data_IF_970718368608
#
_entry.id   IF_970718368608
#
_cell.length_a   1.000
_cell.length_b   1.000
_cell.length_c   1.000
_cell.angle_alpha   90.00
_cell.angle_beta   90.00
_cell.angle_gamma   90.00
#
_symmetry.space_group_name_H-M   'P 1'
#
loop_
_entity.id
_entity.type
_entity.pdbx_description
1 polymer ?
#
# COMPACT_ATOMS: atom_id res chain seq x y z
N UNK A 1 -5.08 29.35 -13.20
CA UNK A 1 -4.97 29.61 -11.76
C UNK A 1 -4.62 28.33 -11.66
N UNK A 2 -3.44 28.37 -10.90
CA UNK A 2 -2.14 27.99 -10.59
C UNK A 2 -2.27 27.16 -8.77
N UNK A 3 -2.25 26.09 -8.76
CA UNK A 3 -1.87 25.43 -7.33
C UNK A 3 -0.70 24.70 -7.68
N UNK A 4 -0.68 24.77 -6.34
CA UNK A 4 0.77 23.99 -5.30
C UNK A 4 -0.05 22.75 -4.63
N UNK A 5 0.45 21.86 -5.07
CA UNK A 5 0.05 20.52 -3.84
C UNK A 5 1.24 20.09 -3.50
N UNK A 6 1.20 20.00 -2.26
CA UNK A 6 2.56 19.34 -1.08
C UNK A 6 1.72 18.00 -0.40
N UNK A 7 2.67 17.16 -0.65
CA UNK A 7 2.53 15.88 0.47
C UNK A 7 3.64 15.07 0.12
N UNK A 8 4.05 14.07 0.94
CA UNK A 8 5.41 13.25 1.07
C UNK A 8 4.83 12.08 0.19
N UNK A 9 3.60 11.91 -0.06
CA UNK A 9 3.35 10.61 -0.69
C UNK A 9 3.21 10.45 -2.00
N UNK A 10 3.91 10.20 -2.98
CA UNK A 10 4.08 10.33 -4.54
C UNK A 10 2.41 9.83 -5.14
N UNK A 11 2.19 8.79 -4.46
CA UNK A 11 0.35 8.49 -4.83
C UNK A 11 -0.64 9.25 -4.85
N UNK A 12 -0.18 10.08 -3.78
CA UNK A 12 -1.41 11.54 -3.38
C UNK A 12 -1.12 12.52 -3.85
N UNK A 13 0.30 12.81 -4.95
CA UNK A 13 0.47 13.89 -5.55
C UNK A 13 0.03 13.55 -6.92
N UNK A 14 0.44 12.81 -7.84
CA UNK A 14 0.17 12.46 -8.76
C UNK A 14 -1.67 12.09 -8.90
N UNK A 15 -2.16 11.67 -7.72
CA UNK A 15 -3.58 11.94 -7.86
C UNK A 15 -4.59 13.42 -7.66
N UNK A 16 -3.79 14.18 -7.07
CA UNK A 16 -4.14 15.52 -7.55
C UNK A 16 -3.43 16.34 -8.32
N UNK A 17 -2.49 15.95 -9.06
CA UNK A 17 -1.42 16.42 -10.08
C UNK A 17 -2.57 16.18 -11.04
N UNK A 18 -2.93 15.03 -11.43
CA UNK A 18 -4.08 14.42 -12.69
C UNK A 18 -5.16 15.05 -12.50
N UNK A 19 -5.60 14.96 -11.19
CA UNK A 19 -7.24 15.75 -10.98
C UNK A 19 -7.64 16.90 -11.11
N UNK A 20 -6.40 17.60 -10.59
CA UNK A 20 -7.03 19.40 -10.48
C UNK A 20 -6.33 19.53 -11.99
N UNK A 21 -5.48 18.84 -13.00
CA UNK A 21 -5.15 19.34 -14.26
C UNK A 21 -6.15 18.96 -15.12
N UNK A 22 -7.01 17.80 -14.66
CA UNK A 22 -8.45 17.54 -15.34
C UNK A 22 -9.30 18.78 -15.69
N UNK A 23 -9.08 19.26 -14.66
CA UNK A 23 -9.76 20.28 -14.08
C UNK A 23 -9.65 21.81 -14.75
N UNK A 24 -8.54 22.03 -15.35
CA UNK A 24 -7.95 22.96 -16.10
C UNK A 24 -7.13 23.58 -15.28
N UNK A 25 -6.57 23.17 -13.84
CA UNK A 25 -5.55 24.10 -13.35
C UNK A 25 -4.49 23.61 -13.83
N UNK A 26 -3.45 24.72 -13.71
CA UNK A 26 -1.99 24.65 -13.83
C UNK A 26 -1.58 24.01 -12.48
N UNK A 27 -0.58 23.13 -12.07
CA UNK A 27 -0.27 22.18 -11.11
C UNK A 27 0.57 22.44 -10.79
N UNK A 28 1.71 22.29 -9.88
CA UNK A 28 3.08 22.45 -9.49
C UNK A 28 3.22 21.26 -8.08
N UNK A 29 3.67 20.29 -8.00
CA UNK A 29 4.17 19.48 -6.60
C UNK A 29 5.20 19.25 -6.18
N UNK A 30 4.80 19.54 -4.84
CA UNK A 30 6.17 19.17 -4.05
C UNK A 30 6.21 17.88 -3.10
N UNK A 31 6.99 17.49 -3.01
CA UNK A 31 6.94 15.89 -1.95
C UNK A 31 7.96 15.85 -0.40
N UNK A 32 8.25 17.61 -0.54
CA UNK A 32 9.14 17.70 0.79
C UNK A 32 8.90 19.59 1.24
N UNK A 33 8.86 19.84 2.40
CA UNK A 33 8.94 21.24 2.80
C UNK A 33 9.88 22.35 1.82
N UNK A 34 11.48 21.82 1.55
CA UNK A 34 11.95 22.70 1.00
C UNK A 34 11.57 22.98 -0.54
N UNK A 35 11.25 21.96 -1.50
CA UNK A 35 10.52 22.15 -2.44
C UNK A 35 9.04 23.02 -2.30
N UNK A 36 8.58 22.32 -2.02
CA UNK A 36 7.53 23.36 -1.79
C UNK A 36 7.92 25.13 -1.38
N UNK A 37 8.51 25.49 -0.50
CA UNK A 37 8.77 26.61 -0.40
C UNK A 37 9.40 27.06 -1.93
N UNK A 38 10.13 26.95 -2.27
CA UNK A 38 10.83 26.75 -3.65
C UNK A 38 9.90 27.59 -4.30
N UNK A 39 9.04 26.07 -5.13
CA UNK A 39 8.15 26.12 -6.08
C UNK A 39 6.94 27.19 -5.74
N UNK A 40 6.82 27.73 -4.44
CA UNK A 40 5.94 28.67 -3.80
C UNK A 40 6.32 29.70 -4.13
N UNK A 41 7.62 29.96 -4.04
CA UNK A 41 8.13 31.73 -4.65
C UNK A 41 8.16 31.84 -6.26
N UNK A 42 9.11 30.73 -6.73
CA UNK A 42 9.19 30.70 -8.30
C UNK A 42 7.28 30.40 -9.23
N UNK A 43 6.38 29.28 -8.36
CA UNK A 43 5.47 29.17 -9.24
C UNK A 43 4.31 30.29 -8.96
N UNK A 44 4.48 31.24 -7.99
CA UNK A 44 3.34 31.99 -7.26
C UNK A 44 1.87 31.41 -7.64
N UNK A 45 1.32 30.37 -6.72
CA UNK A 45 0.37 29.89 -6.79
C UNK A 45 -0.68 30.65 -6.39
N UNK A 46 -2.20 30.59 -6.72
CA UNK A 46 -3.07 30.74 -6.37
C UNK A 46 -4.04 30.59 -5.21
N UNK A 47 -3.81 29.31 -5.25
CA UNK A 47 -3.55 27.92 -3.85
C UNK A 47 -2.44 27.29 -3.70
N UNK A 48 -2.26 26.91 -2.22
CA UNK A 48 -1.52 26.42 -1.67
C UNK A 48 -2.61 25.04 -0.95
N UNK A 49 -2.23 23.64 -1.57
CA UNK A 49 -3.21 22.38 -0.85
C UNK A 49 -1.90 21.22 -0.11
N UNK A 50 -1.54 21.30 0.96
CA UNK A 50 -0.74 20.98 1.93
C UNK A 50 -0.95 20.26 3.08
N UNK A 51 -0.21 18.78 3.24
CA UNK A 51 -0.22 17.68 3.54
C UNK A 51 0.25 17.92 5.27
N UNK A 52 -0.15 17.84 5.90
CA UNK A 52 0.14 18.43 7.75
C UNK A 52 0.70 17.26 8.15
N UNK A 53 0.66 16.02 7.47
CA UNK A 53 1.30 14.91 8.29
C UNK A 53 2.82 14.58 7.30
N UNK A 54 3.74 15.29 7.12
CA UNK A 54 4.57 14.97 6.49
C UNK A 54 6.36 14.76 6.98
N UNK A 55 6.65 13.72 6.79
CA UNK A 55 8.14 13.58 7.42
C UNK A 55 8.97 14.01 6.98
N UNK A 56 9.46 14.95 8.03
CA UNK A 56 10.58 15.78 7.97
C UNK A 56 11.81 14.88 7.84
N UNK A 57 12.79 15.01 7.32
CA UNK A 57 14.02 13.99 7.00
C UNK A 57 15.12 15.42 7.52
N UNK A 58 16.24 15.14 8.58
CA UNK A 58 16.87 15.66 9.30
C UNK A 58 17.83 16.53 8.19
N UNK A 59 18.28 16.24 6.94
CA UNK A 59 18.78 16.58 5.92
C UNK A 59 18.26 18.28 5.39
N UNK A 60 16.82 18.29 5.54
CA UNK A 60 16.45 19.40 4.77
C UNK A 60 16.77 20.89 5.79
N UNK A 61 17.97 21.25 5.99
CA UNK A 61 18.18 22.21 6.93
C UNK A 61 18.89 23.72 6.24
N UNK A 62 17.96 24.68 5.77
CA UNK A 62 18.88 26.24 6.04
C UNK A 62 19.20 26.74 4.24
N UNK A 63 18.37 27.61 3.91
CA UNK A 63 19.02 28.98 4.32
C UNK A 63 18.36 29.85 5.30
N UNK A 64 19.19 30.48 6.24
CA UNK A 64 18.38 31.67 7.25
C UNK A 64 17.70 30.47 8.23
N UNK A 65 18.31 30.45 9.30
CA UNK A 65 18.09 30.22 10.45
C UNK A 65 16.65 30.39 11.18
N UNK A 66 15.51 30.45 10.19
CA UNK A 66 14.01 30.97 10.58
C UNK A 66 13.19 30.57 11.27
N UNK A 67 13.82 29.10 10.80
CA UNK A 67 12.68 27.62 11.90
C UNK A 67 13.19 27.28 12.59
N UNK A 68 13.49 27.40 14.12
CA UNK A 68 13.73 26.34 15.16
C UNK A 68 13.18 25.98 15.86
N UNK A 69 13.35 24.42 15.75
CA UNK A 69 12.59 23.05 16.16
C UNK A 69 11.46 22.74 15.77
N UNK A 70 11.53 22.27 14.53
CA UNK A 70 10.15 21.29 14.15
C UNK A 70 10.18 19.99 14.89
N UNK A 71 8.82 20.28 15.24
CA UNK A 71 8.01 19.05 16.11
C UNK A 71 7.79 18.06 14.99
N UNK A 72 8.28 17.15 14.86
CA UNK A 72 8.01 16.10 14.26
C UNK A 72 6.26 15.77 14.11
N UNK A 73 5.54 16.68 14.65
CA UNK A 73 3.90 16.37 14.37
C UNK A 73 3.46 17.05 13.94
N UNK A 74 3.83 18.43 13.81
CA UNK A 74 2.84 19.92 12.81
C UNK A 74 4.08 20.11 11.49
N UNK A 75 4.80 19.30 11.17
CA UNK A 75 5.72 19.75 10.22
C UNK A 75 5.17 20.45 8.76
N UNK A 76 3.75 20.10 7.94
CA UNK A 76 3.39 20.85 7.28
C UNK A 76 2.46 21.57 7.03
N UNK A 77 3.05 22.30 8.65
CA UNK A 77 2.47 24.24 8.87
C UNK A 77 3.62 25.26 8.45
N UNK A 78 4.50 24.19 8.37
CA UNK A 78 5.84 25.14 8.03
C UNK A 78 5.85 25.91 6.31
N UNK A 79 4.87 25.09 5.86
CA UNK A 79 4.78 25.39 4.80
C UNK A 79 3.78 26.96 4.77
N UNK A 80 3.22 26.65 5.67
CA UNK A 80 1.49 27.99 5.57
C UNK A 80 2.54 29.08 6.82
N UNK A 81 2.98 28.85 7.23
CA UNK A 81 3.83 29.64 8.16
C UNK A 81 4.71 30.52 7.52
N UNK A 82 5.24 29.45 6.25
CA UNK A 82 6.48 30.58 5.71
C UNK A 82 5.67 31.60 4.55
N UNK A 83 4.19 30.77 4.03
CA UNK A 83 3.34 32.13 3.12
C UNK A 83 2.98 33.21 3.77
N UNK A 84 2.54 32.98 4.96
CA UNK A 84 1.86 33.99 6.24
C UNK A 84 2.83 34.90 6.92
N UNK A 85 3.96 34.55 7.59
CA UNK A 85 4.85 35.13 8.31
C UNK A 85 6.36 35.89 7.36
N UNK A 86 6.95 35.00 6.50
CA UNK A 86 7.81 34.84 5.93
C UNK A 86 7.60 35.73 4.61
N UNK A 87 6.97 35.72 4.17
CA UNK A 87 5.98 36.11 2.78
C UNK A 87 4.92 37.06 2.73
N UNK A 88 4.71 36.87 3.95
CA UNK A 88 3.36 38.26 4.42
C UNK A 88 2.32 38.10 3.02
N UNK A 89 1.57 36.92 2.53
CA UNK A 89 0.75 36.88 1.28
C UNK A 89 -0.36 36.24 1.96
N UNK A 90 -1.38 36.42 1.64
CA UNK A 90 -2.71 35.82 1.56
C UNK A 90 -3.28 34.61 1.01
N UNK A 91 -2.23 34.10 -0.02
CA UNK A 91 -2.55 33.37 -0.50
C UNK A 91 -3.70 32.32 0.21
N UNK A 92 -4.65 31.75 -0.38
CA UNK A 92 -5.40 30.55 0.01
C UNK A 92 -4.85 29.39 -0.09
N UNK A 93 -4.84 29.02 1.57
CA UNK A 93 -4.58 27.78 2.27
C UNK A 93 -5.39 26.69 2.15
N UNK A 94 -5.75 25.42 1.56
CA UNK A 94 -6.00 24.03 2.13
C UNK A 94 -5.29 23.23 3.09
N UNK A 95 -5.85 23.03 3.78
CA UNK A 95 -4.85 21.22 4.53
C UNK A 95 -5.24 20.43 4.67
N UNK A 96 -5.09 19.27 3.92
CA UNK A 96 -5.11 17.51 3.70
C UNK A 96 -4.88 17.30 5.53
N UNK A 97 -5.16 16.22 6.04
CA UNK A 97 -4.46 15.54 7.25
C UNK A 97 -5.69 14.48 7.23
N UNK A 98 -4.43 13.03 7.79
CA UNK A 98 -4.95 11.99 8.22
C UNK A 98 -5.67 11.63 9.40
N UNK A 99 -4.99 12.58 10.23
CA UNK A 99 -5.41 12.30 12.07
C UNK A 99 -6.35 13.46 12.39
N UNK A 100 -7.14 13.03 13.14
CA UNK A 100 -8.05 14.25 13.70
C UNK A 100 -7.39 14.46 15.27
N UNK A 101 -5.83 15.25 15.64
CA UNK A 101 -5.56 15.28 16.35
C UNK A 101 -6.33 17.17 16.64
N UNK A 102 -7.17 17.66 17.03
CA UNK A 102 -7.88 18.77 17.23
C UNK A 102 -7.21 19.53 17.51
N UNK A 103 -6.13 19.54 18.13
CA UNK A 103 -5.09 20.94 18.53
C UNK A 103 -4.40 21.15 17.32
N UNK A 104 -3.89 20.51 16.28
CA UNK A 104 -3.13 20.66 15.24
C UNK A 104 -4.39 21.32 14.49
N UNK A 105 -5.56 20.97 14.24
CA UNK A 105 -6.45 21.62 13.20
C UNK A 105 -6.37 23.18 13.91
N UNK A 106 -6.95 23.34 14.87
CA UNK A 106 -7.24 24.85 15.54
C UNK A 106 -6.08 25.56 15.46
N UNK A 107 -4.78 25.03 15.48
CA UNK A 107 -3.37 25.84 15.20
C UNK A 107 -3.63 26.42 13.65
N UNK A 108 -3.66 25.33 12.90
CA UNK A 108 -3.96 25.46 11.33
C UNK A 108 -4.56 26.78 11.06
N UNK A 109 -5.84 26.72 11.27
CA UNK A 109 -6.78 27.96 11.39
C UNK A 109 -5.92 28.99 12.23
N UNK A 110 -5.76 28.96 13.50
CA UNK A 110 -4.78 30.06 14.04
C UNK A 110 -3.75 30.65 13.27
N UNK A 111 -3.03 30.02 12.54
CA UNK A 111 -1.97 30.53 11.28
C UNK A 111 -2.95 30.91 10.00
N UNK A 112 -4.01 30.67 9.81
CA UNK A 112 -4.50 31.14 9.22
C UNK A 112 -4.71 30.49 7.55
N UNK A 113 -5.14 29.39 7.88
CA UNK A 113 -5.47 28.54 7.13
C UNK A 113 -6.70 28.82 6.44
N UNK A 114 -7.13 28.51 5.38
CA UNK A 114 -8.64 28.78 4.98
C UNK A 114 -9.48 27.55 4.77
N UNK A 115 -8.96 26.43 4.40
CA UNK A 115 -10.26 24.79 4.34
C UNK A 115 -9.76 23.77 4.84
N UNK A 116 -10.13 22.72 5.78
CA UNK A 116 -9.46 21.85 6.13
C UNK A 116 -9.97 20.47 5.50
N UNK A 117 -9.44 19.40 5.43
CA UNK A 117 -10.30 18.31 4.72
C UNK A 117 -9.49 17.34 5.43
N UNK A 118 -10.01 15.95 5.96
CA UNK A 118 -10.16 14.70 6.53
C UNK A 118 -9.78 13.89 4.99
N UNK A 119 -8.67 13.38 5.63
CA UNK A 119 -8.38 11.87 4.45
C UNK A 119 -9.18 10.48 5.84
N UNK A 120 -10.14 9.72 4.25
CA UNK A 120 -10.24 9.59 3.26
C UNK A 120 -11.00 10.80 2.68
N UNK A 121 -10.55 11.01 1.39
CA UNK A 121 -10.99 11.88 0.97
C UNK A 121 -10.96 12.08 -0.74
N UNK A 122 -12.33 11.76 -1.24
CA UNK A 122 -13.33 12.00 -2.58
C UNK A 122 -12.11 13.08 -3.35
N UNK A 123 -11.70 12.82 -4.70
CA UNK A 123 -10.79 13.61 -5.54
C UNK A 123 -12.26 14.97 -6.10
N UNK A 124 -13.24 14.33 -6.12
CA UNK A 124 -14.42 15.22 -6.41
C UNK A 124 -14.64 16.60 -5.30
N UNK A 125 -14.53 16.35 -4.45
CA UNK A 125 -14.70 16.86 -3.25
C UNK A 125 -13.55 17.80 -2.86
N UNK A 126 -12.35 17.54 -3.25
CA UNK A 126 -10.96 18.55 -3.34
C UNK A 126 -11.72 19.38 -4.59
N UNK A 127 -11.74 18.94 -5.74
CA UNK A 127 -11.70 19.75 -7.03
C UNK A 127 -13.08 20.36 -6.16
N UNK A 128 -14.26 20.51 -5.95
CA UNK A 128 -15.24 21.48 -5.58
C UNK A 128 -14.57 22.53 -4.65
N UNK A 129 -13.91 22.02 -3.17
CA UNK A 129 -13.31 23.04 -2.35
C UNK A 129 -12.50 24.09 -3.13
N UNK A 130 -11.41 23.38 -4.03
CA UNK A 130 -10.55 24.51 -4.53
C UNK A 130 -11.28 25.40 -5.25
N UNK A 131 -12.06 25.27 -6.16
CA UNK A 131 -13.15 25.90 -6.74
C UNK A 131 -13.93 27.06 -6.41
N UNK A 132 -14.40 26.82 -4.92
CA UNK A 132 -15.11 27.88 -4.14
C UNK A 132 -13.65 28.60 -3.71
N UNK A 133 -12.60 28.55 -3.44
CA UNK A 133 -11.78 28.93 -2.99
C UNK A 133 -11.02 30.52 -3.76
N UNK A 134 -10.56 29.88 -4.99
CA UNK A 134 -9.61 30.28 -6.10
C UNK A 134 -10.47 30.81 -7.31
N UNK A 135 -11.84 29.74 -7.52
CA UNK A 135 -13.03 29.85 -8.86
C UNK A 135 -12.53 28.58 -9.71
N UNK A 136 -13.33 28.75 -11.26
CA UNK A 136 -13.30 27.44 -11.81
C UNK A 136 -12.26 28.04 -13.07
N UNK A 137 -10.85 27.30 -13.62
CA UNK A 137 -10.44 27.59 -14.75
C UNK A 137 -11.03 27.61 -16.12
N UNK A 138 -12.40 26.69 -16.19
CA UNK A 138 -12.67 26.26 -16.99
C UNK A 138 -14.73 26.44 -16.69
N UNK A 139 -15.49 26.69 -18.21
CA UNK A 139 -16.77 26.79 -18.28
C UNK A 139 -17.50 25.57 -17.27
N UNK A 140 -18.48 25.33 -16.86
CA UNK A 140 -19.33 24.41 -16.15
C UNK A 140 -19.56 23.38 -17.17
N UNK A 141 -19.38 23.43 -18.52
CA UNK A 141 -20.05 22.42 -19.28
C UNK A 141 -18.87 21.70 -19.90
N UNK A 142 -17.47 21.59 -19.98
CA UNK A 142 -16.78 21.11 -20.24
C UNK A 142 -15.78 20.51 -19.19
N UNK A 143 -16.62 20.17 -17.55
CA UNK A 143 -15.36 19.38 -17.07
C UNK A 143 -16.05 17.72 -17.32
N UNK A 144 -14.77 17.47 -17.75
CA UNK A 144 -15.15 15.97 -18.20
C UNK A 144 -15.77 15.01 -17.34
N UNK A 145 -16.73 14.18 -17.23
CA UNK A 145 -17.48 13.26 -16.33
C UNK A 145 -16.88 12.07 -15.60
N UNK A 146 -15.68 11.85 -15.89
CA UNK A 146 -14.82 10.61 -15.29
C UNK A 146 -13.73 10.83 -14.20
N UNK A 147 -14.22 12.02 -13.32
CA UNK A 147 -13.74 11.96 -12.10
C UNK A 147 -14.50 11.32 -11.02
N UNK A 148 -15.19 10.49 -11.25
CA UNK A 148 -16.45 9.29 -10.57
C UNK A 148 -15.89 8.40 -9.45
N UNK A 149 -15.56 8.86 -7.92
CA UNK A 149 -15.46 8.06 -7.25
C UNK A 149 -14.04 7.33 -6.62
N UNK A 150 -12.96 8.47 -7.52
CA UNK A 150 -11.54 8.12 -6.79
C UNK A 150 -11.35 9.09 -5.60
N UNK A 151 -10.64 8.13 -4.34
CA UNK A 151 -10.57 8.43 -3.09
C UNK A 151 -9.20 8.29 -2.67
N UNK A 152 -8.39 9.64 -2.10
CA UNK A 152 -7.34 9.42 -1.52
C UNK A 152 -7.78 8.71 0.25
N UNK A 153 -6.61 7.67 -0.16
CA UNK A 153 -6.36 7.27 1.31
C UNK A 153 -5.91 7.79 2.28
N UNK A 154 -6.02 7.77 3.93
CA UNK A 154 -4.96 7.56 4.52
C UNK A 154 -3.99 7.53 4.57
N UNK A 155 -3.18 6.24 3.85
CA UNK A 155 -2.34 5.32 4.15
C UNK A 155 -2.03 4.92 2.70
N UNK A 156 -1.04 4.64 2.29
CA UNK A 156 -0.27 3.87 0.84
C UNK A 156 -0.02 2.79 1.02
N UNK A 157 0.10 2.29 0.39
CA UNK A 157 -0.04 0.39 0.46
C UNK A 157 0.57 0.15 -1.12
N UNK A 158 1.66 -0.59 -0.73
CA UNK A 158 2.01 -1.73 -1.62
C UNK A 158 2.08 -2.99 -1.74
N UNK A 159 1.64 -3.57 -2.67
CA UNK A 159 0.81 -5.16 -2.89
C UNK A 159 1.93 -5.39 -4.23
N UNK A 160 2.55 -6.85 -3.86
CA UNK A 160 3.53 -7.43 -4.43
C UNK A 160 2.48 -8.97 -5.07
N UNK A 161 2.63 -8.88 -6.67
CA UNK A 161 1.74 -9.84 -7.04
C UNK A 161 2.73 -11.20 -7.79
N UNK A 162 3.16 -12.02 -7.70
CA UNK A 162 4.27 -13.05 -8.09
C UNK A 162 3.33 -13.45 -9.49
N UNK A 163 4.09 -13.21 -10.53
CA UNK A 163 3.79 -13.67 -12.17
C UNK A 163 5.03 -14.56 -12.36
N UNK A 164 4.03 -15.84 -12.92
CA UNK A 164 4.93 -17.16 -13.73
C UNK A 164 4.14 -17.30 -14.37
N UNK A 165 4.06 -16.96 -16.06
CA UNK A 165 3.02 -17.65 -16.74
C UNK A 165 1.65 -17.14 -16.57
N UNK A 166 1.21 -16.19 -16.02
CA UNK A 166 0.05 -15.40 -15.93
C UNK A 166 -0.63 -14.61 -16.56
N UNK A 167 -0.29 -14.67 -18.58
CA UNK A 167 -0.88 -13.59 -19.15
C UNK A 167 -2.32 -13.58 -19.12
N UNK A 168 -3.06 -14.81 -18.97
CA UNK A 168 -4.77 -15.03 -19.14
C UNK A 168 -5.12 -14.19 -17.98
N UNK A 169 -4.59 -14.17 -16.97
CA UNK A 169 -5.43 -13.60 -15.46
C UNK A 169 -4.86 -12.14 -15.67
N UNK A 170 -3.68 -11.64 -16.06
CA UNK A 170 -3.39 -10.58 -16.15
C UNK A 170 -3.98 -9.48 -17.45
N UNK A 171 -4.71 -9.79 -18.28
CA UNK A 171 -5.52 -9.97 -19.23
C UNK A 171 -6.63 -8.94 -18.83
N UNK A 172 -7.22 -9.57 -17.46
CA UNK A 172 -8.30 -9.03 -16.93
C UNK A 172 -8.78 -7.93 -16.44
N UNK A 173 -10.39 -7.25 -16.34
CA UNK A 173 -10.35 -5.45 -15.67
C UNK A 173 -9.97 -5.19 -14.76
N UNK A 174 -9.96 -6.34 -13.23
CA UNK A 174 -9.63 -6.32 -12.15
C UNK A 174 -8.55 -5.59 -11.88
N UNK A 175 -7.67 -5.76 -12.68
CA UNK A 175 -6.43 -5.03 -11.85
C UNK A 175 -6.55 -3.25 -12.38
N UNK A 176 -6.69 -3.45 -13.45
CA UNK A 176 -6.89 -2.02 -14.45
C UNK A 176 -7.83 -1.38 -13.21
N UNK A 177 -9.01 -2.14 -13.39
CA UNK A 177 -9.99 -1.14 -12.27
C UNK A 177 -9.88 -1.26 -11.16
N UNK A 178 -9.21 -2.05 -10.28
CA UNK A 178 -9.28 -1.45 -9.19
C UNK A 178 -7.82 -0.52 -8.66
N UNK A 179 -6.63 -0.62 -9.63
CA UNK A 179 -5.59 0.56 -9.69
C UNK A 179 -6.50 2.01 -10.04
N UNK A 180 -6.82 2.20 -10.79
CA UNK A 180 -7.95 3.31 -11.14
C UNK A 180 -9.22 3.67 -9.95
N UNK A 181 -9.32 3.06 -9.38
CA UNK A 181 -10.37 3.25 -8.29
C UNK A 181 -9.56 4.21 -6.96
N UNK A 182 -8.74 2.76 -6.44
CA UNK A 182 -8.10 2.95 -4.99
C UNK A 182 -6.77 3.23 -5.50
N UNK A 183 -6.60 4.88 -4.96
CA UNK A 183 -5.62 5.94 -5.78
C UNK A 183 -4.60 5.66 -4.10
N UNK A 184 -4.75 5.02 -2.94
CA UNK A 184 -3.70 4.81 -2.18
C UNK A 184 -3.13 3.49 -2.56
N UNK A 185 -3.04 2.51 -3.53
CA UNK A 185 -2.34 1.55 -3.54
C UNK A 185 -1.39 1.04 -4.73
N UNK A 186 -0.65 1.01 -4.93
CA UNK A 186 0.51 0.48 -5.56
C UNK A 186 0.73 -0.95 -5.78
N UNK A 187 0.62 -1.36 -7.72
CA UNK A 187 0.60 -2.91 -7.51
C UNK A 187 2.08 -2.65 -7.84
N UNK A 188 2.87 -3.86 -7.47
CA UNK A 188 4.37 -4.17 -7.83
C UNK A 188 4.36 -5.68 -8.65
N UNK A 189 3.94 -6.09 -9.61
CA UNK A 189 4.06 -6.97 -10.27
C UNK A 189 5.66 -7.89 -10.51
N UNK A 190 5.78 -8.99 -9.74
CA UNK A 190 7.13 -9.35 -10.54
C UNK A 190 6.94 -10.82 -10.76
N UNK A 191 7.66 -10.10 -12.44
CA UNK A 191 8.08 -11.43 -13.42
C UNK A 191 9.33 -11.95 -12.94
N UNK A 192 8.56 -13.36 -12.72
CA UNK A 192 9.71 -14.71 -12.03
C UNK A 192 9.69 -15.48 -13.42
N UNK A 193 10.62 -14.90 -14.39
CA UNK A 193 11.25 -15.59 -15.63
C UNK A 193 10.13 -16.33 -16.56
N UNK A 194 9.13 -15.76 -16.75
CA UNK A 194 7.97 -16.03 -17.43
C UNK A 194 8.12 -16.23 -18.79
N UNK A 195 7.90 -17.50 -19.47
CA UNK A 195 8.09 -18.07 -21.01
C UNK A 195 7.27 -17.51 -21.96
N UNK A 196 6.04 -17.30 -21.46
CA UNK A 196 4.68 -16.88 -22.44
C UNK A 196 4.93 -15.43 -22.42
N UNK A 197 3.55 -14.63 -22.77
CA UNK A 197 3.64 -12.75 -22.76
C UNK A 197 3.04 -12.17 -21.49
N UNK A 198 3.61 -12.69 -20.67
CA UNK A 198 3.35 -12.00 -19.38
C UNK A 198 4.08 -11.10 -18.90
N UNK A 199 5.31 -10.56 -19.64
CA UNK A 199 6.03 -9.22 -19.25
C UNK A 199 5.55 -8.44 -20.67
N UNK A 200 4.96 -8.65 -21.50
CA UNK A 200 4.31 -7.93 -22.18
C UNK A 200 2.73 -6.71 -21.94
N UNK A 201 2.32 -8.25 -21.24
CA UNK A 201 0.74 -7.87 -20.78
C UNK A 201 1.06 -6.72 -19.77
N UNK A 202 2.02 -6.94 -18.90
CA UNK A 202 2.34 -6.22 -17.76
C UNK A 202 2.98 -5.14 -18.01
N UNK A 203 3.78 -4.96 -18.87
CA UNK A 203 4.47 -3.49 -19.60
C UNK A 203 2.93 -2.49 -20.33
N UNK A 204 2.03 -3.48 -20.21
CA UNK A 204 0.84 -2.68 -21.48
C UNK A 204 0.38 -1.65 -19.62
N UNK A 205 -0.01 -3.00 -18.81
CA UNK A 205 -0.80 -2.54 -17.36
C UNK A 205 -0.28 -1.20 -17.25
N UNK A 206 1.23 -1.32 -17.25
CA UNK A 206 2.10 -0.73 -16.47
C UNK A 206 1.70 0.74 -17.40
N UNK A 207 2.12 1.02 -18.37
CA UNK A 207 1.22 2.22 -19.57
C UNK A 207 0.76 3.26 -19.21
N UNK A 208 -0.44 1.98 -19.04
CA UNK A 208 -2.48 2.48 -19.07
C UNK A 208 -2.22 3.50 -17.24
N UNK A 209 -1.67 3.22 -16.13
CA UNK A 209 -1.40 3.16 -14.95
C UNK A 209 -0.15 3.76 -14.40
N UNK A 210 -0.12 4.94 -15.11
CA UNK A 210 1.00 5.69 -14.57
C UNK A 210 1.61 6.40 -13.17
N UNK A 211 2.88 5.88 -12.66
CA UNK A 211 3.05 5.57 -11.29
C UNK A 211 2.72 4.34 -10.57
N UNK A 212 1.54 4.22 -10.64
CA UNK A 212 0.72 3.24 -9.71
C UNK A 212 0.99 1.78 -9.90
N UNK A 213 1.58 1.25 -11.14
CA UNK A 213 2.29 -0.19 -11.75
C UNK A 213 3.68 0.03 -11.42
N UNK A 214 4.09 -0.95 -10.82
CA UNK A 214 5.87 -1.21 -11.19
C UNK A 214 6.13 -2.80 -11.07
N UNK A 215 7.27 -2.92 -12.13
CA UNK A 215 7.28 -4.55 -13.24
C UNK A 215 8.57 -4.67 -12.10
N UNK A 216 9.10 -5.70 -11.22
CA UNK A 216 10.04 -6.27 -11.24
C UNK A 216 10.49 -7.53 -11.97
N UNK A 217 11.41 -7.43 -13.21
CA UNK A 217 11.32 -8.42 -14.56
C UNK A 217 12.59 -9.26 -13.45
N UNK A 218 12.56 -10.46 -13.49
CA UNK A 218 13.75 -11.34 -12.97
C UNK A 218 13.92 -12.36 -14.22
N UNK A 219 15.20 -12.29 -14.95
CA UNK A 219 15.00 -13.27 -16.16
C UNK A 219 15.09 -14.58 -16.35
N UNK A 220 15.38 -15.37 -14.71
CA UNK A 220 15.71 -16.59 -14.90
C UNK A 220 14.44 -16.84 -13.38
N UNK A 221 13.67 -18.05 -14.03
CA UNK A 221 12.55 -18.45 -12.88
C UNK A 221 13.65 -18.82 -11.65
N UNK A 222 13.36 -18.29 -10.28
CA UNK A 222 13.67 -18.58 -8.68
C UNK A 222 12.84 -19.09 -8.23
N UNK A 223 11.38 -18.99 -8.63
CA UNK A 223 10.31 -19.48 -7.72
C UNK A 223 9.50 -18.36 -7.04
N UNK A 224 8.24 -18.40 -6.70
CA UNK A 224 7.43 -17.70 -5.66
C UNK A 224 8.11 -16.76 -4.60
N UNK A 225 8.91 -17.57 -4.06
CA UNK A 225 8.88 -17.15 -1.97
C UNK A 225 10.06 -16.27 -2.81
N UNK A 226 10.64 -16.24 -3.75
CA UNK A 226 12.40 -15.64 -4.23
C UNK A 226 11.70 -14.55 -4.40
N UNK A 227 11.06 -14.55 -5.82
CA UNK A 227 10.10 -13.29 -6.22
C UNK A 227 8.72 -12.48 -5.21
N UNK A 228 8.41 -13.24 -4.19
CA UNK A 228 7.72 -12.36 -3.46
C UNK A 228 8.46 -11.49 -2.50
N UNK A 229 9.39 -12.10 -2.42
CA UNK A 229 10.89 -11.38 -1.57
C UNK A 229 11.71 -10.43 -1.94
N UNK A 230 12.02 -10.56 -3.37
CA UNK A 230 12.09 -9.26 -4.24
C UNK A 230 11.60 -8.09 -4.82
N UNK A 231 10.17 -8.71 -4.62
CA UNK A 231 8.74 -7.00 -4.30
C UNK A 231 9.39 -6.91 -2.94
N UNK A 232 8.82 -7.46 -1.97
CA UNK A 232 8.22 -6.84 -0.71
C UNK A 232 9.82 -6.04 -0.39
N UNK A 233 11.12 -6.67 -0.51
CA UNK A 233 12.14 -5.41 -0.49
C UNK A 233 12.18 -4.45 -1.68
N UNK A 234 11.67 -4.62 -2.57
CA UNK A 234 12.00 -3.70 -3.20
C UNK A 234 11.11 -2.14 -3.11
N UNK A 235 9.57 -2.59 -2.55
CA UNK A 235 8.69 -1.62 -2.19
C UNK A 235 8.82 -1.21 -0.78
N UNK A 236 9.73 -2.18 0.28
CA UNK A 236 10.40 -1.60 1.72
C UNK A 236 11.29 -0.28 1.59
N UNK A 237 11.89 -0.70 0.14
CA UNK A 237 12.82 0.83 -0.12
C UNK A 237 12.08 2.18 -0.07
N UNK A 238 10.74 2.36 -0.23
CA UNK A 238 10.19 2.98 -0.73
C UNK A 238 9.64 3.64 0.55
N UNK A 239 9.68 4.98 0.89
CA UNK A 239 9.41 5.55 2.17
C UNK A 239 7.94 5.73 2.26
N UNK A 240 7.27 6.43 1.09
CA UNK A 240 5.47 5.99 0.42
C UNK A 240 4.60 5.22 1.49
N UNK A 241 5.49 3.82 1.33
CA UNK A 241 4.47 2.78 1.77
C UNK A 241 4.41 2.81 3.55
N UNK A 242 2.98 2.82 4.14
CA UNK A 242 3.31 2.44 5.19
C UNK A 242 2.73 0.79 5.30
N UNK A 243 2.10 0.24 4.60
CA UNK A 243 2.00 -0.71 4.60
C UNK A 243 2.49 -1.88 2.85
N UNK A 244 2.81 -3.05 3.32
CA UNK A 244 3.00 -3.49 2.06
C UNK A 244 2.95 -4.94 2.11
N UNK A 245 2.28 -5.49 0.91
CA UNK A 245 1.69 -6.69 0.92
C UNK A 245 1.60 -7.85 -0.18
N UNK A 246 1.29 -9.28 0.02
CA UNK A 246 1.10 -10.00 -1.31
C UNK A 246 -0.25 -10.48 -1.87
N UNK A 247 -0.19 -11.04 -2.85
CA UNK A 247 -1.58 -11.75 -3.34
C UNK A 247 -0.99 -11.80 -4.42
N UNK A 248 -1.91 -13.46 -4.64
CA UNK A 248 -1.37 -13.94 -5.91
C UNK A 248 -2.70 -14.02 -7.14
N UNK A 249 -1.74 -13.61 -8.56
CA UNK A 249 -2.13 -12.99 -9.60
C UNK A 249 -3.51 -13.82 -10.33
N UNK A 250 -3.93 -14.84 -9.78
CA UNK A 250 -5.14 -15.51 -10.13
C UNK A 250 -6.23 -15.29 -9.26
N UNK A 251 -6.36 -14.37 -8.64
CA UNK A 251 -7.49 -13.78 -8.17
C UNK A 251 -8.20 -14.39 -7.04
N UNK A 252 -7.84 -15.77 -6.75
CA UNK A 252 -8.37 -16.58 -5.69
C UNK A 252 -8.82 -15.80 -4.57
N UNK A 253 -7.93 -14.66 -3.94
CA UNK A 253 -8.21 -14.14 -3.07
C UNK A 253 -8.43 -12.62 -4.09
N UNK A 254 -10.05 -11.84 -4.08
CA UNK A 254 -10.30 -10.60 -4.88
C UNK A 254 -10.12 -9.53 -3.71
N UNK A 255 -10.13 -8.43 -5.00
CA UNK A 255 -9.45 -7.24 -3.85
C UNK A 255 -10.63 -6.27 -2.71
N UNK A 256 -11.70 -6.96 -2.72
CA UNK A 256 -12.75 -6.91 -1.53
C UNK A 256 -12.19 -7.20 -0.47
N UNK A 257 -11.77 -8.44 -0.53
CA UNK A 257 -10.98 -9.04 0.59
C UNK A 257 -9.47 -8.56 1.38
N UNK A 258 -8.76 -8.06 -0.01
CA UNK A 258 -8.10 -7.48 0.44
C UNK A 258 -7.80 -6.18 1.09
N UNK A 259 -9.23 -5.22 0.60
CA UNK A 259 -9.26 -4.17 1.01
C UNK A 259 -9.61 -4.12 2.53
N UNK A 260 -10.33 -5.15 2.89
CA UNK A 260 -10.79 -5.74 4.19
C UNK A 260 -9.57 -5.87 5.45
N UNK A 261 -8.55 -7.12 4.28
CA UNK A 261 -7.44 -7.10 5.50
C UNK A 261 -6.72 -5.78 5.49
N UNK A 262 -7.03 -4.72 4.94
CA UNK A 262 -6.10 -3.40 4.47
C UNK A 262 -6.99 -2.66 5.77
N UNK A 263 -8.22 -2.52 5.81
CA UNK A 263 -9.08 -2.01 6.79
C UNK A 263 -8.31 -2.08 8.41
N UNK A 264 -8.15 -3.47 7.95
CA UNK A 264 -7.81 -4.13 9.50
C UNK A 264 -7.03 -4.03 9.81
N UNK A 265 -5.44 -4.00 9.12
CA UNK A 265 -4.50 -3.67 9.39
C UNK A 265 -4.23 -1.93 10.38
N UNK A 266 -5.01 -0.87 9.47
CA UNK A 266 -5.22 0.62 9.65
C UNK A 266 -5.80 0.88 10.41
N UNK A 267 -6.86 -0.13 11.25
CA UNK A 267 -7.56 0.82 12.15
C UNK A 267 -7.06 -0.31 13.57
N UNK A 268 -6.26 -0.66 13.36
CA UNK A 268 -5.40 -1.54 14.64
C UNK A 268 -4.07 -1.45 15.25
N UNK A 269 -3.87 -2.80 15.79
CA UNK A 269 -2.52 -2.21 16.41
C UNK A 269 -1.41 -3.60 15.78
N UNK A 270 -1.86 -4.30 14.85
CA UNK A 270 -1.59 -5.39 14.29
C UNK A 270 -0.33 -4.91 13.54
N UNK A 271 0.70 -5.94 12.81
CA UNK A 271 1.83 -5.49 12.11
C UNK A 271 1.67 -6.53 11.30
N UNK A 272 1.11 -7.86 11.38
CA UNK A 272 0.75 -8.57 10.24
C UNK A 272 -0.56 -8.49 10.34
N UNK A 273 -1.40 -8.66 9.14
CA UNK A 273 -3.09 -9.54 8.78
C UNK A 273 -2.89 -10.16 7.64
N UNK A 274 -3.59 -11.39 8.23
CA UNK A 274 -3.45 -12.42 6.60
C UNK A 274 -4.50 -13.14 6.50
N UNK A 275 -5.06 -13.41 5.17
CA UNK A 275 -6.26 -14.21 5.03
C UNK A 275 -6.19 -15.68 5.82
N UNK A 276 -7.68 -15.79 5.78
CA UNK A 276 -7.80 -17.32 6.51
C UNK A 276 -8.96 -18.19 5.71
N UNK A 277 -8.23 -19.10 5.53
CA UNK A 277 -9.73 -20.06 4.79
C UNK A 277 -10.35 -20.71 5.37
N UNK A 278 -11.37 -20.35 6.62
CA UNK A 278 -12.33 -20.83 7.15
C UNK A 278 -13.83 -21.09 6.76
N UNK A 279 -14.28 -22.30 6.59
CA UNK A 279 -15.66 -22.35 6.23
C UNK A 279 -16.74 -21.71 7.14
N UNK A 280 -16.87 -20.76 6.89
CA UNK A 280 -17.92 -20.07 7.18
C UNK A 280 -19.61 -20.72 7.20
N UNK A 281 -20.48 -20.29 7.65
CA UNK A 281 -21.87 -20.38 7.17
C UNK A 281 -22.14 -19.56 6.15
N UNK A 282 -22.13 -19.71 4.31
CA UNK A 282 -22.54 -18.97 3.65
C UNK A 282 -21.34 -18.49 2.79
N UNK A 283 -20.04 -19.41 3.45
CA UNK A 283 -18.69 -18.76 2.26
C UNK A 283 -18.61 -20.08 1.26
N UNK A 284 -18.77 -19.87 0.20
CA UNK A 284 -18.86 -20.97 -0.94
C UNK A 284 -17.12 -21.64 -1.19
N UNK A 285 -16.65 -22.51 -0.31
CA UNK A 285 -15.51 -23.17 0.13
C UNK A 285 -15.41 -24.65 0.01
N UNK A 286 -15.54 -24.52 -1.65
CA UNK A 286 -15.41 -25.92 -2.36
C UNK A 286 -13.74 -27.15 -2.40
N UNK A 287 -13.87 -27.43 -1.09
CA UNK A 287 -12.46 -28.10 -0.96
C UNK A 287 -12.81 -29.80 -0.97
N UNK A 288 -12.14 -30.20 -2.13
CA UNK A 288 -12.49 -31.92 -1.71
C UNK A 288 -11.77 -32.76 -0.66
N UNK A 289 -12.66 -33.99 -0.02
CA UNK A 289 -12.34 -34.04 1.32
C UNK A 289 -11.06 -34.43 1.51
N UNK A 290 -10.16 -35.31 0.90
CA UNK A 290 -8.87 -35.87 1.04
C UNK A 290 -8.09 -34.37 1.09
N UNK A 291 -7.92 -33.26 0.38
CA UNK A 291 -7.20 -32.27 0.36
C UNK A 291 -7.40 -31.01 1.95
N UNK A 292 -8.50 -31.55 2.15
CA UNK A 292 -9.30 -31.11 3.56
C UNK A 292 -8.69 -31.38 5.11
N UNK A 293 -8.37 -32.53 4.66
CA UNK A 293 -7.61 -34.01 5.76
C UNK A 293 -6.16 -33.49 5.81
N UNK A 294 -5.23 -33.66 4.78
CA UNK A 294 -4.03 -33.43 4.59
C UNK A 294 -3.59 -31.63 4.94
N UNK A 295 -4.15 -30.81 4.57
CA UNK A 295 -4.47 -29.56 5.26
C UNK A 295 -4.33 -29.45 6.94
N UNK A 296 -5.46 -29.83 7.12
CA UNK A 296 -5.45 -29.68 8.42
C UNK A 296 -4.48 -30.88 9.56
N UNK A 297 -3.76 -31.71 8.91
CA UNK A 297 -2.83 -32.47 9.17
C UNK A 297 -1.16 -31.48 9.50
N UNK A 298 -1.02 -31.08 7.97
CA UNK A 298 0.22 -30.51 8.27
C UNK A 298 -0.18 -29.23 9.49
N UNK A 299 -0.95 -28.47 9.08
CA UNK A 299 -1.55 -27.76 10.03
C UNK A 299 -1.41 -27.53 10.99
N UNK A 300 -1.63 -28.76 11.99
CA UNK A 300 -1.31 -29.37 12.99
C UNK A 300 0.17 -29.70 13.96
N UNK A 301 0.57 -30.47 12.41
CA UNK A 301 1.81 -30.64 12.78
C UNK A 301 2.99 -29.76 12.76
N UNK A 302 2.39 -28.17 12.05
CA UNK A 302 2.95 -26.61 12.02
C UNK A 302 2.55 -25.81 13.67
N UNK A 303 1.54 -25.98 13.82
CA UNK A 303 1.20 -25.92 15.49
C UNK A 303 1.64 -26.09 16.81
N UNK A 304 2.03 -27.51 16.41
CA UNK A 304 2.53 -28.52 17.77
C UNK A 304 4.16 -28.57 17.52
N UNK A 305 4.94 -28.22 16.41
CA UNK A 305 6.17 -28.29 16.07
C UNK A 305 6.99 -26.91 16.74
N UNK A 306 5.96 -25.67 16.19
CA UNK A 306 6.11 -24.52 16.23
C UNK A 306 5.40 -23.80 17.20
N UNK A 307 4.79 -24.78 18.19
CA UNK A 307 3.60 -23.91 19.34
C UNK A 307 3.23 -22.61 18.92
N UNK A 308 2.30 -22.41 17.54
CA UNK A 308 1.92 -21.45 17.24
C UNK A 308 0.63 -21.51 16.75
N UNK A 309 -0.62 -20.91 17.03
CA UNK A 309 -2.09 -20.89 16.86
C UNK A 309 -2.50 -20.83 16.16
N UNK A 310 -2.14 -20.39 14.74
CA UNK A 310 -2.44 -20.09 13.31
C UNK A 310 -3.26 -20.71 12.53
N UNK A 311 -4.37 -20.44 12.49
CA UNK A 311 -5.62 -21.57 11.26
C UNK A 311 -4.52 -22.03 10.13
N UNK A 312 -4.08 -20.84 9.25
CA UNK A 312 -4.08 -20.77 8.02
C UNK A 312 -2.95 -20.08 7.68
N UNK A 313 -1.48 -20.41 8.11
CA UNK A 313 -0.39 -19.28 8.12
C UNK A 313 -0.09 -19.67 6.64
N UNK A 314 -0.32 -20.32 5.48
CA UNK A 314 -0.20 -20.70 4.15
C UNK A 314 -0.92 -19.63 3.42
N UNK A 315 -2.07 -19.03 4.28
CA UNK A 315 -2.58 -18.66 2.92
C UNK A 315 -2.15 -17.36 2.27
N UNK A 316 -3.07 -16.76 0.79
CA UNK A 316 -1.96 -16.63 -0.33
C UNK A 316 -1.87 -14.93 -0.26
N UNK A 317 -2.74 -14.46 0.67
CA UNK A 317 -2.81 -12.89 1.16
C UNK A 317 -2.20 -12.67 2.53
N UNK A 318 -1.43 -11.53 2.12
CA UNK A 318 -0.98 -10.47 3.50
C UNK A 318 -0.63 -9.82 3.56
N UNK A 319 -1.12 -8.82 4.23
CA UNK A 319 -0.13 -7.21 4.28
C UNK A 319 0.29 -7.02 5.91
N UNK A 320 1.13 -6.25 5.73
CA UNK A 320 2.35 -6.17 7.16
C UNK A 320 2.92 -4.64 6.85
N UNK A 321 3.07 -3.79 8.18
CA UNK A 321 3.52 -3.14 8.54
C UNK A 321 5.38 -2.84 7.84
N UNK A 322 5.45 -1.85 7.06
CA UNK A 322 6.97 -1.65 6.39
C UNK A 322 8.09 -2.19 7.00
N UNK A 323 8.11 -1.88 8.15
CA UNK A 323 9.18 -2.48 9.68
C UNK A 323 9.27 -3.77 9.33
N UNK A 324 8.52 -4.30 9.53
CA UNK A 324 7.78 -6.25 9.25
C UNK A 324 8.28 -6.84 7.85
N UNK A 325 8.28 -6.44 6.87
CA UNK A 325 9.09 -6.49 5.99
C UNK A 325 10.66 -6.74 6.11
N UNK A 326 10.87 -5.53 6.24
CA UNK A 326 12.81 -5.53 6.46
C UNK A 326 13.13 -6.68 7.48
N UNK A 327 12.39 -7.00 8.10
CA UNK A 327 12.73 -8.05 9.55
C UNK A 327 12.52 -9.93 8.58
N UNK A 328 11.23 -9.93 8.07
CA UNK A 328 10.95 -11.05 7.62
C UNK A 328 11.44 -11.07 5.99
N UNK A 329 11.56 -10.61 5.21
CA UNK A 329 12.01 -11.15 4.13
C UNK A 329 13.75 -10.31 3.33
N UNK A 330 14.16 -10.02 4.24
CA UNK A 330 15.90 -9.83 4.35
C UNK A 330 16.50 -10.91 3.69
N UNK A 331 16.56 -11.95 4.45
CA UNK A 331 17.44 -12.95 4.11
C UNK A 331 16.36 -13.86 3.02
N UNK A 332 17.16 -14.89 2.04
CA UNK A 332 16.29 -15.72 1.81
C UNK A 332 15.95 -16.89 2.08
N UNK A 333 14.81 -17.19 1.87
CA UNK A 333 14.11 -18.17 2.37
C UNK A 333 14.52 -19.30 1.83
N UNK A 334 14.93 -20.85 3.21
CA UNK A 334 15.39 -21.98 2.79
C UNK A 334 14.40 -23.18 1.78
N UNK A 335 13.28 -22.98 2.16
CA UNK A 335 12.14 -23.31 1.32
C UNK A 335 11.28 -22.55 0.38
N UNK A 336 11.68 -23.00 -0.60
CA UNK A 336 10.43 -22.06 -2.24
C UNK A 336 9.00 -22.59 -2.04
N UNK A 337 7.98 -23.10 -1.07
CA UNK A 337 7.19 -23.73 -0.68
C UNK A 337 6.17 -23.63 0.34
N UNK A 338 7.12 -23.35 1.32
CA UNK A 338 6.96 -22.70 3.01
C UNK A 338 7.54 -21.77 3.40
N UNK A 339 7.49 -20.91 2.65
CA UNK A 339 8.17 -19.45 3.50
C UNK A 339 7.28 -18.68 3.94
N UNK A 340 6.46 -18.90 4.19
CA UNK A 340 4.93 -18.15 4.88
C UNK A 340 5.23 -18.83 5.95
N UNK A 341 5.97 -20.16 6.79
CA UNK A 341 6.44 -20.62 7.65
C UNK A 341 7.62 -19.78 7.71
N UNK A 342 8.21 -19.75 7.61
CA UNK A 342 9.63 -19.15 7.75
C UNK A 342 9.51 -17.24 7.89
N UNK A 343 8.46 -16.49 7.42
CA UNK A 343 7.98 -15.74 8.10
C UNK A 343 7.55 -15.47 9.09
N UNK A 344 6.25 -16.39 9.89
CA UNK A 344 6.07 -16.39 11.05
C UNK A 344 7.13 -16.56 11.99
N UNK A 345 8.05 -17.57 11.84
CA UNK A 345 9.40 -18.13 12.45
C UNK A 345 10.08 -17.27 12.58
N UNK A 346 10.58 -16.52 11.63
CA UNK A 346 11.76 -15.11 11.78
C UNK A 346 11.08 -14.00 12.88
N UNK A 347 9.53 -13.69 12.48
CA UNK A 347 9.04 -12.85 13.44
C UNK A 347 9.16 -13.93 15.05
N UNK A 348 8.68 -14.74 15.35
CA UNK A 348 8.60 -15.45 16.11
C UNK A 348 10.05 -15.17 16.92
N UNK A 349 10.99 -15.42 16.57
CA UNK A 349 12.50 -14.87 17.02
C UNK A 349 12.57 -13.69 17.20
N UNK A 350 11.92 -12.40 16.98
CA UNK A 350 12.59 -11.54 16.74
C UNK A 350 11.40 -10.31 17.74
N UNK A 351 10.06 -11.01 17.75
CA UNK A 351 8.79 -10.51 19.08
C UNK A 351 8.87 -11.22 20.09
N UNK A 352 9.54 -12.90 20.12
CA UNK A 352 8.73 -13.69 21.11
C UNK A 352 7.15 -14.17 20.68
N UNK A 353 6.89 -15.37 21.14
CA UNK A 353 5.60 -16.10 20.59
C UNK A 353 4.59 -15.19 21.13
N UNK A 354 4.60 -15.16 22.39
CA UNK A 354 3.55 -14.13 22.79
C UNK A 354 2.80 -12.94 22.53
N UNK A 355 3.79 -11.86 21.82
CA UNK A 355 4.04 -10.60 21.74
C UNK A 355 3.50 -11.09 19.82
N UNK A 356 4.46 -11.83 19.48
CA UNK A 356 3.58 -12.16 17.83
C UNK A 356 2.15 -12.59 17.58
N UNK A 357 1.59 -13.52 18.83
CA UNK A 357 0.02 -13.26 18.94
C UNK A 357 -0.40 -12.17 18.93
N UNK A 358 -0.30 -11.48 19.44
CA UNK A 358 -1.22 -10.11 19.95
C UNK A 358 -0.47 -8.77 18.57
N UNK A 359 0.27 -8.75 17.72
CA UNK A 359 0.97 -8.61 16.17
C UNK A 359 0.38 -8.83 15.05
N UNK A 360 0.19 -10.41 15.41
CA UNK A 360 -0.47 -11.02 13.98
C UNK A 360 -2.22 -11.44 14.14
N UNK A 361 -3.05 -11.15 13.08
CA UNK A 361 -4.51 -11.37 12.78
C UNK A 361 -4.64 -11.95 11.69
N UNK A 362 -5.24 -13.07 12.49
CA UNK A 362 -6.24 -13.98 10.93
C UNK A 362 -6.83 -13.36 9.97
N UNK A 363 -7.46 -12.43 9.68
CA UNK A 363 -8.43 -12.62 8.80
C UNK A 363 -9.35 -13.23 8.08
N UNK A 364 -10.51 -13.49 8.17
CA UNK A 364 -11.36 -14.93 7.53
C UNK A 364 -11.49 -14.38 6.50
N UNK A 365 -11.62 -14.77 5.04
CA UNK A 365 -11.77 -13.99 3.81
C UNK A 365 -13.55 -14.83 3.54
N UNK A 366 -14.37 -13.61 3.04
CA UNK A 366 -15.60 -13.57 2.71
C UNK A 366 -15.91 -14.48 1.53
N UNK A 367 -15.22 -14.52 0.15
CA UNK A 367 -14.83 -15.21 -0.83
C UNK A 367 -13.48 -15.74 -0.97
N UNK A 368 -13.92 -16.97 -1.44
CA UNK A 368 -12.55 -18.16 -2.14
C UNK A 368 -12.87 -18.69 -2.95
N UNK A 369 -12.29 -18.42 -4.08
CA UNK A 369 -12.65 -19.23 -5.68
C UNK A 369 -11.12 -20.37 -6.01
N UNK A 370 -11.38 -21.65 -6.10
CA UNK A 370 -9.94 -22.02 -7.03
C UNK A 370 -10.32 -21.39 -8.29
N UNK A 371 -8.68 -20.75 -8.09
CA UNK A 371 -9.26 -20.33 -9.63
C UNK A 371 -8.02 -21.29 -10.83
N UNK A 372 -7.27 -22.52 -9.58
CA UNK A 372 -6.34 -23.20 -9.96
C UNK A 372 -6.82 -24.62 -9.92
N UNK A 373 -7.21 -25.59 -10.96
CA UNK A 373 -7.21 -27.60 -10.94
C UNK A 373 -5.86 -27.87 -10.61
N UNK A 374 -5.26 -27.57 -9.25
CA UNK A 374 -3.55 -27.83 -8.60
C UNK A 374 -4.65 -29.28 -7.94
N UNK A 375 -4.37 -30.11 -8.68
CA UNK A 375 -4.58 -31.75 -7.80
C UNK A 375 -3.71 -31.47 -6.63
N UNK A 376 -3.54 -31.29 -5.27
CA UNK A 376 -2.30 -31.37 -4.59
C UNK A 376 -2.18 -33.31 -4.23
N UNK A 377 -1.20 -34.09 -4.85
CA UNK A 377 -1.19 -34.98 -4.99
C UNK A 377 -0.32 -35.48 -3.72
N UNK A 378 -0.83 -36.65 -2.88
CA UNK A 378 0.03 -37.37 -2.06
C UNK A 378 0.75 -37.23 -1.77
N UNK A 379 1.92 -37.57 -2.78
CA UNK A 379 3.29 -37.20 -2.68
C UNK A 379 4.06 -35.76 -2.16
N UNK A 380 3.65 -35.19 -2.60
CA UNK A 380 3.56 -33.31 -2.52
C UNK A 380 3.35 -33.65 -0.99
N UNK A 381 2.28 -34.05 -0.19
CA UNK A 381 2.75 -33.70 1.06
C UNK A 381 3.84 -34.24 1.79
N UNK A 382 4.25 -35.34 1.61
CA UNK A 382 5.53 -36.27 2.45
C UNK A 382 6.25 -35.13 2.00
N UNK A 383 6.48 -34.59 0.88
CA UNK A 383 7.28 -33.47 0.42
C UNK A 383 7.73 -32.19 1.82
N UNK A 384 6.11 -31.39 1.47
CA UNK A 384 6.05 -30.54 2.68
C UNK A 384 6.55 -31.36 4.19
N UNK A 385 6.27 -32.10 4.40
CA UNK A 385 6.45 -32.86 5.71
C UNK A 385 8.34 -33.16 6.05
N UNK A 386 9.14 -33.35 4.73
CA UNK A 386 10.55 -33.35 4.89
C UNK A 386 10.83 -32.15 4.72
N UNK A 387 10.20 -31.26 4.19
CA UNK A 387 11.05 -29.64 4.09
C UNK A 387 10.14 -28.66 5.88
N UNK A 388 9.25 -29.14 5.91
CA UNK A 388 8.83 -28.78 7.71
C UNK A 388 10.05 -29.37 8.92
N UNK A 389 10.72 -30.67 8.62
CA UNK A 389 11.96 -30.89 9.34
C UNK A 389 12.84 -30.24 9.45
N UNK A 390 13.26 -30.07 7.94
CA UNK A 390 14.47 -28.89 7.26
C UNK A 390 14.09 -27.73 8.17
N UNK A 391 13.15 -26.81 8.03
CA UNK A 391 13.37 -25.48 8.86
C UNK A 391 12.76 -25.69 9.63
N UNK A 392 12.49 -26.69 10.97
CA UNK A 392 13.01 -26.90 12.33
C UNK A 392 14.02 -26.99 12.83
N UNK A 393 15.27 -28.00 11.99
CA UNK A 393 16.38 -27.44 12.10
C UNK A 393 17.06 -26.11 11.72
N UNK A 394 16.99 -25.64 10.81
CA UNK A 394 17.01 -24.47 10.46
C UNK A 394 17.24 -23.11 11.60
N UNK A 395 15.90 -23.35 12.12
CA UNK A 395 15.13 -22.10 13.13
C UNK A 395 15.06 -22.35 14.32
N UNK A 396 15.88 -23.30 15.02
CA UNK A 396 15.84 -24.59 16.04
C UNK A 396 16.50 -23.56 17.22
#
# INVERSE_FOLDING_TARGET
MKVLVVDDQQLVLLSLEKSLTDLGFEVKCADNIFDAVQYYDSFSPDLALIDINMSVTADTFSPENTIKEIDNKDSGLEVLKYIRYVRNHDTPVMILSGNVDDDILEKGFELGANEYMKKPVSLKEIGIRVKKLIGSPVPAESVPVSINNRIIQNTCIGIVIPCYNEENWLLSEEFRSFVHKNLGYHLCFVNDGSTDNTLEVLNDLKKENGGRISIYNIKKYVGRAEAIRLGMLSLAKQKQFDYIGFMDADLSTNFIDLSDLVNTITKSKYKVVSGCRVSRMGADITTEPTRRFINRFVNYTIRKIFRLEFRDAQCGVKIMTRDVVELAFANRFYTKTLFDIEILLRLKKKYGRYNLQQLWYEKPLDRWIYARNTKVSFFQSFKLLGQLGKITLHYK
#
